data_IF_119132012972
#
_entry.id   IF_119132012972
#
_cell.length_a   1.000
_cell.length_b   1.000
_cell.length_c   1.000
_cell.angle_alpha   90.00
_cell.angle_beta   90.00
_cell.angle_gamma   90.00
#
_symmetry.space_group_name_H-M   'P 1'
#
loop_
_entity.id
_entity.type
_entity.pdbx_description
1 polymer ?
#
# COMPACT_ATOMS: atom_id res chain seq x y z
N UNK A 1 4.20 -8.47 36.98
CA UNK A 1 4.29 -7.59 35.67
C UNK A 1 3.46 -8.25 34.42
N UNK A 2 2.11 -8.42 34.71
CA UNK A 2 1.02 -8.54 33.66
C UNK A 2 1.53 -7.40 32.41
N UNK A 3 2.06 -8.00 31.46
CA UNK A 3 2.72 -7.17 30.02
C UNK A 3 0.69 -7.57 29.70
N UNK A 4 0.07 -6.38 29.35
CA UNK A 4 -0.87 -6.72 28.85
C UNK A 4 -0.79 -6.80 27.55
N UNK A 5 -0.96 -7.95 26.89
CA UNK A 5 -1.00 -8.38 25.71
C UNK A 5 -2.31 -7.66 25.10
N UNK A 6 -2.95 -6.78 25.04
CA UNK A 6 -4.12 -6.69 24.51
C UNK A 6 -3.42 -5.77 22.86
N UNK A 7 -4.76 -5.76 22.41
CA UNK A 7 -4.64 -5.01 20.82
C UNK A 7 -3.67 -3.41 20.61
N UNK A 8 -2.42 -3.92 21.69
CA UNK A 8 -1.86 -2.14 21.91
C UNK A 8 -2.30 -1.10 23.02
N UNK A 9 -2.23 -0.57 23.74
CA UNK A 9 -2.12 0.38 24.48
C UNK A 9 -3.12 1.39 23.23
N UNK A 10 -3.73 2.13 23.43
CA UNK A 10 -4.72 3.23 22.80
C UNK A 10 -3.84 4.21 22.27
N UNK A 11 -2.95 4.67 23.37
CA UNK A 11 -1.84 5.50 23.17
C UNK A 11 -0.49 5.10 22.44
N UNK A 12 -0.32 3.64 22.61
CA UNK A 12 0.68 3.68 21.77
C UNK A 12 0.84 3.57 20.04
N UNK A 13 -0.32 3.70 19.45
CA UNK A 13 -0.90 3.81 18.27
C UNK A 13 -0.81 4.77 17.43
N UNK A 14 0.39 5.12 16.89
CA UNK A 14 0.33 6.76 16.06
C UNK A 14 0.19 6.25 14.45
N UNK A 15 -0.66 7.07 14.07
CA UNK A 15 -0.50 7.49 12.42
C UNK A 15 0.96 8.31 12.43
N UNK A 16 1.92 7.60 11.24
CA UNK A 16 2.97 8.22 11.09
C UNK A 16 2.99 9.08 10.23
N UNK A 17 1.84 8.14 8.73
CA UNK A 17 1.64 8.98 7.27
C UNK A 17 0.52 8.29 6.78
N UNK A 18 -0.20 8.80 5.99
CA UNK A 18 -1.67 8.89 5.73
C UNK A 18 -1.62 9.42 4.11
N UNK A 19 -2.17 8.78 3.27
CA UNK A 19 -2.56 9.33 1.99
C UNK A 19 -3.42 10.47 1.77
N UNK A 20 -3.03 11.74 1.16
CA UNK A 20 -3.88 12.94 1.08
C UNK A 20 -4.81 12.78 0.20
N UNK A 21 -5.38 11.47 -0.89
CA UNK A 21 -5.69 11.37 -2.22
C UNK A 21 -5.87 10.08 -2.14
N UNK A 22 -5.93 9.28 -3.56
CA UNK A 22 -5.93 7.90 -3.49
C UNK A 22 -5.43 7.04 -2.69
N UNK A 23 -5.93 5.75 -2.41
CA UNK A 23 -5.10 4.89 -1.53
C UNK A 23 -4.29 4.18 -2.93
N UNK A 24 -3.35 3.39 -2.23
CA UNK A 24 -2.38 2.90 -3.16
C UNK A 24 -2.97 1.57 -4.60
N UNK A 25 -4.00 1.08 -3.57
CA UNK A 25 -5.15 -0.15 -4.52
C UNK A 25 -5.50 0.68 -5.70
N UNK A 26 -6.48 1.91 -4.81
CA UNK A 26 -7.04 2.63 -5.81
C UNK A 26 -6.17 3.22 -7.09
N UNK A 27 -5.04 3.70 -6.39
CA UNK A 27 -4.21 4.49 -7.60
C UNK A 27 -4.00 3.14 -9.21
N UNK A 28 -3.48 1.86 -8.59
CA UNK A 28 -3.14 1.17 -9.37
C UNK A 28 -4.49 0.39 -9.71
N UNK A 29 -6.04 0.59 -9.49
CA UNK A 29 -7.44 0.33 -9.81
C UNK A 29 -7.52 1.25 -10.81
N UNK A 30 -7.07 2.71 -10.57
CA UNK A 30 -7.52 3.50 -11.46
C UNK A 30 -6.24 3.64 -12.83
N UNK A 31 -5.16 3.03 -12.56
CA UNK A 31 -4.29 3.47 -13.80
C UNK A 31 -4.92 2.10 -14.57
N UNK A 32 -4.88 0.81 -13.75
CA UNK A 32 -5.17 -0.66 -14.84
C UNK A 32 -6.80 0.29 -16.10
N UNK A 33 -7.87 0.78 -15.09
CA UNK A 33 -8.84 1.68 -15.82
C UNK A 33 -8.84 2.28 -17.19
N UNK A 34 -7.43 2.96 -16.62
CA UNK A 34 -7.25 4.15 -18.25
C UNK A 34 -6.02 3.12 -19.15
N UNK A 35 -5.56 2.51 -19.39
CA UNK A 35 -4.84 0.91 -19.83
C UNK A 35 -5.59 0.19 -20.03
N UNK A 36 -7.26 -0.27 -19.83
CA UNK A 36 -8.10 -0.41 -20.39
C UNK A 36 -8.25 -2.21 -19.88
N UNK A 37 -7.69 -2.25 -18.84
CA UNK A 37 -7.37 -3.39 -18.08
C UNK A 37 -8.90 -3.72 -17.31
N UNK A 38 -9.23 -5.15 -16.96
CA UNK A 38 -10.33 -5.27 -16.53
C UNK A 38 -10.10 -5.25 -14.49
N UNK A 39 -11.62 -4.79 -13.83
CA UNK A 39 -11.09 -5.21 -12.18
C UNK A 39 -11.05 -6.63 -12.12
N UNK A 40 -10.77 -7.04 -10.79
CA UNK A 40 -9.63 -6.32 -9.98
C UNK A 40 -8.01 -5.37 -11.15
N UNK A 41 -7.95 -4.31 -11.22
CA UNK A 41 -6.96 -3.39 -11.46
C UNK A 41 -5.69 -3.93 -11.67
N UNK A 42 -5.35 -3.94 -10.20
CA UNK A 42 -3.87 -4.58 -9.40
C UNK A 42 -3.27 -5.53 -9.61
N UNK A 43 -4.03 -6.24 -9.72
CA UNK A 43 -3.28 -8.03 -10.32
C UNK A 43 -3.18 -8.25 -11.05
N UNK A 44 -3.89 -7.11 -12.45
CA UNK A 44 -3.41 -7.14 -13.77
C UNK A 44 -2.89 -6.39 -14.17
N UNK A 45 -2.48 -5.47 -13.79
CA UNK A 45 -1.10 -4.73 -13.48
C UNK A 45 0.11 -5.18 -13.05
N UNK A 46 0.22 -5.96 -12.01
CA UNK A 46 0.97 -6.66 -11.24
C UNK A 46 1.41 -7.59 -12.50
N UNK A 47 0.54 -8.42 -12.65
CA UNK A 47 0.51 -9.64 -14.17
C UNK A 47 1.57 -8.95 -15.11
N UNK A 48 1.44 -8.13 -15.67
CA UNK A 48 1.82 -7.37 -17.04
C UNK A 48 3.31 -7.02 -16.55
N UNK A 49 3.47 -6.11 -15.15
CA UNK A 49 4.83 -5.21 -14.73
C UNK A 49 5.75 -6.75 -14.45
N UNK A 50 5.49 -7.86 -14.30
CA UNK A 50 5.98 -8.91 -14.26
C UNK A 50 7.16 -9.36 -15.55
N UNK A 51 6.78 -8.89 -16.52
CA UNK A 51 7.20 -8.77 -18.03
C UNK A 51 7.78 -7.61 -18.39
N UNK A 52 7.75 -6.33 -17.76
CA UNK A 52 8.07 -5.03 -18.28
C UNK A 52 9.49 -4.99 -17.60
N UNK A 53 9.85 -3.54 -18.29
CA UNK A 53 11.23 -3.30 -17.53
C UNK A 53 10.63 -1.99 -16.66
N UNK A 54 10.78 -1.73 -15.46
CA UNK A 54 10.03 -0.64 -14.88
C UNK A 54 11.07 1.02 -14.69
N UNK A 55 12.25 0.71 -16.05
CA UNK A 55 13.49 2.25 -15.99
C UNK A 55 12.82 2.44 -17.37
N UNK A 56 11.44 1.64 -18.15
CA UNK A 56 11.30 2.36 -19.61
C UNK A 56 10.50 3.37 -19.44
N UNK A 57 9.67 3.56 -18.83
CA UNK A 57 8.72 4.72 -18.27
C UNK A 57 8.62 4.68 -16.91
N UNK A 58 9.67 6.26 -16.83
CA UNK A 58 9.45 6.55 -15.30
C UNK A 58 8.08 7.77 -15.38
N UNK A 59 7.43 7.61 -13.62
CA UNK A 59 6.45 7.67 -13.31
C UNK A 59 6.50 8.66 -11.97
N UNK A 60 5.98 10.11 -12.06
CA UNK A 60 6.30 11.37 -10.50
C UNK A 60 6.69 9.83 -9.33
N UNK A 61 7.46 10.11 -8.64
CA UNK A 61 7.73 9.62 -7.27
C UNK A 61 7.61 10.51 -6.39
N UNK A 62 6.96 10.38 -5.83
CA UNK A 62 6.33 10.94 -4.35
C UNK A 62 6.52 12.49 -4.47
N UNK A 63 5.65 13.12 -3.54
CA UNK A 63 5.36 14.59 -2.95
C UNK A 63 6.90 14.66 -2.30
N UNK A 64 7.59 15.62 -2.78
CA UNK A 64 8.78 16.18 -2.09
C UNK A 64 8.07 17.40 -1.19
N UNK A 65 9.06 17.51 0.12
CA UNK A 65 10.49 17.20 0.61
C UNK A 65 10.50 15.62 1.10
N UNK A 66 11.31 14.98 1.25
CA UNK A 66 11.73 13.47 1.72
C UNK A 66 11.19 13.68 3.60
N UNK A 67 10.76 14.86 4.10
CA UNK A 67 10.48 14.23 5.88
C UNK A 67 8.77 14.91 5.54
N UNK A 68 8.20 14.70 4.33
CA UNK A 68 6.76 14.70 3.97
C UNK A 68 6.40 13.11 4.41
N UNK A 69 5.11 13.77 5.27
CA UNK A 69 4.76 12.02 6.21
C UNK A 69 3.47 11.78 5.60
N UNK A 70 3.17 12.75 4.32
CA UNK A 70 1.70 12.12 3.63
C UNK A 70 1.98 11.46 2.01
N UNK A 71 1.25 10.65 1.78
CA UNK A 71 1.44 10.04 0.55
C UNK A 71 0.49 10.85 -0.38
N UNK A 72 0.63 10.55 -1.90
CA UNK A 72 -0.13 11.16 -2.70
C UNK A 72 -0.08 10.25 -4.20
N UNK A 73 -0.91 9.61 -4.30
CA UNK A 73 -1.48 9.03 -5.57
C UNK A 73 -1.86 9.48 -6.88
N UNK A 74 -2.68 10.55 -6.71
CA UNK A 74 -3.21 11.29 -7.52
C UNK A 74 -2.09 11.21 -8.84
N UNK A 75 -1.23 11.94 -8.86
CA UNK A 75 -0.62 12.18 -9.66
C UNK A 75 0.04 11.64 -10.77
N UNK A 76 0.22 10.05 -10.05
CA UNK A 76 0.66 8.66 -11.20
C UNK A 76 -0.73 8.96 -12.33
N UNK A 77 -1.49 8.71 -11.27
CA UNK A 77 -2.90 8.64 -12.70
C UNK A 77 -3.19 9.88 -14.18
N UNK A 78 -2.42 11.05 -13.38
CA UNK A 78 -2.52 12.26 -14.36
C UNK A 78 -1.36 12.03 -15.18
N UNK A 79 -0.28 11.49 -15.01
CA UNK A 79 1.26 11.54 -15.54
C UNK A 79 0.45 10.07 -16.69
N UNK A 80 0.36 8.82 -16.37
CA UNK A 80 -0.31 8.46 -17.30
C UNK A 80 -1.11 8.64 -18.04
N UNK A 81 -2.00 9.42 -17.99
CA UNK A 81 -3.00 9.80 -18.85
C UNK A 81 -2.50 10.87 -19.93
N UNK A 82 -1.49 11.44 -19.57
CA UNK A 82 -1.06 12.54 -20.73
C UNK A 82 -0.11 11.52 -21.74
N UNK A 83 0.42 10.34 -20.82
CA UNK A 83 1.60 9.78 -21.76
C UNK A 83 0.21 9.36 -22.86
N UNK A 84 -0.65 8.51 -22.36
CA UNK A 84 -1.58 7.61 -23.04
C UNK A 84 -1.98 8.14 -24.38
N UNK A 85 -2.22 9.65 -24.05
CA UNK A 85 -2.87 10.85 -24.84
C UNK A 85 -1.84 10.72 -26.07
N UNK A 86 -0.48 10.57 -25.91
CA UNK A 86 0.29 10.54 -26.95
C UNK A 86 0.83 9.50 -27.40
N UNK A 87 0.27 8.46 -27.33
CA UNK A 87 0.56 6.90 -27.84
C UNK A 87 -0.57 6.60 -29.01
N UNK A 88 -0.06 5.65 -29.88
CA UNK A 88 -0.92 5.26 -30.39
C UNK A 88 -0.71 3.65 -30.12
N UNK A 89 -2.16 3.46 -30.48
CA UNK A 89 -2.85 1.97 -30.04
C UNK A 89 -1.62 0.71 -30.17
N UNK A 90 -1.16 0.59 -31.03
CA UNK A 90 0.13 -0.53 -31.95
C UNK A 90 1.35 -0.53 -30.83
N UNK A 91 1.88 1.49 -30.77
CA UNK A 91 2.97 1.68 -29.68
C UNK A 91 2.12 1.01 -27.66
N UNK A 92 1.11 1.63 -27.68
CA UNK A 92 0.74 1.21 -26.43
C UNK A 92 0.67 -0.46 -26.17
N UNK A 93 -0.15 -0.97 -27.23
CA UNK A 93 -0.24 -2.67 -27.45
C UNK A 93 1.71 -3.16 -27.10
N UNK A 94 2.25 -2.93 -27.31
CA UNK A 94 3.65 -3.34 -27.24
C UNK A 94 4.48 -2.79 -25.84
N UNK A 95 4.39 -1.30 -25.42
CA UNK A 95 4.91 -0.99 -24.37
C UNK A 95 4.25 -1.36 -23.06
N UNK A 96 3.04 -2.02 -23.26
CA UNK A 96 1.53 -2.24 -21.78
C UNK A 96 2.84 -3.02 -20.88
N UNK A 97 3.92 -4.13 -20.83
CA UNK A 97 4.17 -4.42 -20.35
C UNK A 97 5.16 -3.28 -19.19
N UNK A 98 5.94 -2.68 -19.80
CA UNK A 98 6.99 -1.69 -19.58
C UNK A 98 5.95 -0.26 -18.85
N UNK A 99 4.62 -0.39 -19.35
CA UNK A 99 4.38 1.23 -18.89
C UNK A 99 3.79 0.27 -17.10
N UNK A 100 3.31 -0.54 -17.37
CA UNK A 100 2.87 -1.12 -15.98
C UNK A 100 3.74 -1.45 -14.84
N UNK A 101 5.00 -1.91 -15.48
CA UNK A 101 6.22 -1.94 -14.44
C UNK A 101 6.66 -0.42 -13.98
N UNK A 102 6.70 0.50 -14.56
CA UNK A 102 7.16 1.72 -14.28
C UNK A 102 6.05 2.46 -13.41
N UNK A 103 4.77 2.06 -13.47
CA UNK A 103 3.49 2.92 -13.13
C UNK A 103 3.55 2.21 -11.51
N UNK A 104 3.59 0.66 -11.30
CA UNK A 104 3.25 -0.02 -10.36
C UNK A 104 4.83 0.06 -9.25
N UNK A 105 5.91 0.25 -10.41
CA UNK A 105 7.62 0.86 -9.50
C UNK A 105 7.12 2.09 -8.77
N UNK A 106 6.27 3.28 -9.41
CA UNK A 106 6.60 3.99 -8.74
C UNK A 106 5.22 4.17 -7.63
N UNK A 107 3.97 3.11 -7.18
CA UNK A 107 3.51 3.10 -6.51
C UNK A 107 4.71 2.44 -5.19
N UNK A 108 5.25 1.55 -5.70
CA UNK A 108 5.92 0.63 -4.53
C UNK A 108 7.12 1.21 -4.23
N UNK A 109 7.57 2.92 -4.87
CA UNK A 109 8.66 3.34 -4.23
C UNK A 109 8.55 4.43 -3.41
N UNK A 110 7.08 4.68 -3.74
CA UNK A 110 6.74 5.80 -2.65
C UNK A 110 6.14 5.38 -1.02
N UNK A 111 5.69 3.65 -1.19
CA UNK A 111 5.38 2.98 -0.04
C UNK A 111 7.04 2.67 0.99
N UNK A 112 7.88 2.44 -0.08
CA UNK A 112 8.63 1.80 0.29
C UNK A 112 9.65 2.72 0.60
N UNK A 113 9.62 4.37 0.59
CA UNK A 113 10.31 5.44 0.58
C UNK A 113 10.11 6.09 1.78
N UNK A 114 9.13 6.22 1.97
CA UNK A 114 8.45 6.82 3.53
C UNK A 114 8.67 5.63 4.44
N UNK A 115 8.43 4.79 4.72
CA UNK A 115 8.42 3.68 5.03
C UNK A 115 10.00 3.64 5.97
N UNK A 116 11.06 3.38 4.48
CA UNK A 116 12.53 3.71 4.86
C UNK A 116 12.86 4.90 6.14
N UNK A 117 11.93 6.32 5.40
CA UNK A 117 12.20 7.58 6.28
C UNK A 117 12.10 7.27 7.56
N UNK A 118 10.78 6.41 7.65
CA UNK A 118 10.07 6.70 9.26
C UNK A 118 10.76 5.46 10.44
N UNK A 119 11.32 4.20 9.34
CA UNK A 119 12.29 3.45 10.47
C UNK A 119 13.55 4.00 10.37
N UNK A 120 14.10 5.03 9.66
CA UNK A 120 15.40 5.87 10.16
C UNK A 120 15.09 7.19 11.13
N UNK A 121 13.83 7.71 11.56
CA UNK A 121 13.66 8.27 12.45
C UNK A 121 13.06 7.77 13.57
N UNK A 122 12.48 6.26 14.12
CA UNK A 122 12.42 5.79 15.23
C UNK A 122 12.78 4.45 15.16
N UNK A 123 12.81 4.20 16.34
CA UNK A 123 13.18 2.55 16.95
C UNK A 123 11.75 1.39 16.78
N UNK A 124 12.36 0.84 15.64
CA UNK A 124 11.20 -0.36 15.51
C UNK A 124 11.97 -1.64 15.63
N UNK A 125 11.34 -2.95 16.49
CA UNK A 125 11.84 -4.13 16.30
C UNK A 125 11.01 -4.63 15.15
N UNK A 126 9.69 -4.30 14.34
CA UNK A 126 9.37 -5.36 13.38
C UNK A 126 8.68 -3.89 12.32
N UNK A 127 8.13 -5.06 10.89
CA UNK A 127 7.76 -3.85 10.25
C UNK A 127 6.46 -4.84 9.58
N UNK A 128 5.33 -4.15 9.59
CA UNK A 128 4.20 -4.76 9.43
C UNK A 128 3.48 -4.52 7.71
N UNK A 129 3.09 -5.60 7.17
CA UNK A 129 2.65 -5.32 6.08
C UNK A 129 1.31 -6.16 5.84
N UNK A 130 0.14 -5.51 5.56
CA UNK A 130 -1.32 -6.02 5.65
C UNK A 130 -2.19 -4.82 4.98
N UNK A 131 -3.37 -5.29 4.46
CA UNK A 131 -4.38 -4.80 3.38
C UNK A 131 -4.51 -5.29 2.14
N UNK A 132 -5.28 -4.85 1.07
CA UNK A 132 -5.45 -5.59 -0.31
C UNK A 132 -3.85 -5.24 -1.35
N UNK A 133 -3.30 -4.79 -0.50
CA UNK A 133 -2.18 -3.91 -1.77
C UNK A 133 -0.86 -5.01 -1.03
N UNK A 134 -1.17 -5.13 0.01
CA UNK A 134 -0.15 -6.71 0.84
C UNK A 134 0.23 -7.73 -0.54
N UNK A 135 -0.93 -7.90 -0.87
CA UNK A 135 -0.98 -9.35 -2.09
C UNK A 135 0.00 -8.97 -2.88
N UNK A 136 0.51 -8.02 -3.14
CA UNK A 136 1.47 -7.45 -4.56
C UNK A 136 2.99 -7.88 -4.64
N UNK A 137 3.36 -8.94 -4.67
CA UNK A 137 4.19 -9.74 -4.75
C UNK A 137 6.05 -8.86 -5.02
N UNK A 138 6.06 -7.70 -6.12
CA UNK A 138 6.91 -6.62 -5.92
C UNK A 138 6.77 -5.77 -4.84
N UNK A 139 5.76 -5.60 -4.18
CA UNK A 139 5.72 -4.87 -2.57
C UNK A 139 5.81 -5.58 -1.64
N UNK A 140 5.65 -6.85 -1.68
CA UNK A 140 6.38 -8.04 -0.69
C UNK A 140 8.10 -8.07 -0.65
N UNK A 141 8.11 -8.21 -1.70
CA UNK A 141 9.45 -8.38 -1.80
C UNK A 141 10.49 -7.54 -1.35
N UNK A 142 10.13 -5.98 -2.13
CA UNK A 142 10.26 -4.70 -1.42
C UNK A 142 10.74 -4.26 -0.17
N UNK A 143 9.25 -4.28 0.73
CA UNK A 143 9.05 -4.61 2.14
C UNK A 143 9.91 -5.68 3.18
N UNK A 144 10.02 -6.59 2.59
CA UNK A 144 11.20 -7.93 2.91
C UNK A 144 12.78 -7.15 2.79
N UNK A 145 12.70 -6.36 2.02
CA UNK A 145 14.31 -6.55 1.60
C UNK A 145 14.58 -4.96 2.37
N UNK A 146 13.41 -4.17 2.61
CA UNK A 146 13.57 -3.21 3.71
C UNK A 146 13.94 -3.36 4.98
N UNK A 147 12.85 -4.19 5.46
CA UNK A 147 12.88 -4.92 6.58
C UNK A 147 14.51 -5.24 7.32
N UNK A 148 14.81 -6.11 6.33
CA UNK A 148 16.76 -7.08 5.92
C UNK A 148 17.39 -6.38 6.47
N UNK A 149 17.17 -5.06 5.31
CA UNK A 149 18.55 -3.70 5.29
C UNK A 149 18.94 -3.04 6.89
N UNK A 150 17.08 -3.03 7.72
CA UNK A 150 17.23 -2.64 9.35
C UNK A 150 17.45 -3.26 10.01
N UNK A 151 17.35 -5.16 9.66
CA UNK A 151 17.77 -5.80 10.77
C UNK A 151 16.57 -5.72 11.31
N UNK A 152 14.97 -5.69 10.85
CA UNK A 152 14.27 -5.80 11.65
C UNK A 152 13.26 -7.41 10.61
N UNK A 153 12.19 -7.90 12.00
CA UNK A 153 11.80 -8.78 11.28
C UNK A 153 10.51 -8.32 10.23
N UNK A 154 10.04 -8.94 9.60
CA UNK A 154 8.98 -8.59 8.44
C UNK A 154 7.55 -9.87 8.75
N UNK A 155 6.72 -8.93 8.68
CA UNK A 155 4.94 -9.70 9.03
C UNK A 155 4.25 -9.16 8.43
N UNK A 156 4.10 -10.35 7.26
CA UNK A 156 3.40 -9.83 6.27
C UNK A 156 1.97 -10.98 6.38
N UNK A 157 1.15 -10.00 6.70
CA UNK A 157 -0.64 -10.70 6.27
C UNK A 157 -0.39 -12.24 4.94
N UNK A 158 -0.85 -12.94 5.04
CA UNK A 158 -1.67 -14.31 4.52
C UNK A 158 -2.31 -13.70 3.23
N UNK A 159 -2.61 -13.75 2.42
CA UNK A 159 -3.45 -13.90 1.50
C UNK A 159 -4.66 -13.58 1.84
N UNK A 160 -5.21 -14.62 2.39
CA UNK A 160 -6.55 -14.95 2.80
C UNK A 160 -6.93 -13.81 4.02
N UNK A 161 -5.87 -12.85 4.71
CA UNK A 161 -6.73 -12.40 5.95
C UNK A 161 -6.08 -10.68 4.83
N UNK A 162 -5.53 -10.85 3.87
CA UNK A 162 -5.37 -9.29 3.72
C UNK A 162 -5.90 -7.99 3.02
N UNK A 163 -7.64 -9.15 3.03
CA UNK A 163 -8.31 -8.01 2.01
C UNK A 163 -9.67 -8.19 3.81
N UNK A 164 -10.65 -7.40 3.38
CA UNK A 164 -11.77 -6.91 4.67
C UNK A 164 -12.18 -8.43 5.08
N UNK A 165 -12.50 -9.21 5.95
CA UNK A 165 -13.43 -10.26 5.83
C UNK A 165 -14.18 -10.06 7.45
N UNK A 166 -15.12 -10.63 7.27
CA UNK A 166 -15.97 -10.66 8.94
C UNK A 166 -15.34 -11.12 9.94
N UNK A 167 -14.40 -12.36 9.24
CA UNK A 167 -13.84 -12.95 10.30
C UNK A 167 -12.48 -11.98 11.10
N UNK A 168 -12.42 -10.87 10.73
CA UNK A 168 -11.22 -10.57 11.28
C UNK A 168 -11.79 -9.63 12.40
N UNK A 169 -12.87 -9.17 11.97
CA UNK A 169 -14.01 -8.73 12.93
C UNK A 169 -14.12 -9.21 14.31
N UNK A 170 -14.86 -10.73 14.11
CA UNK A 170 -15.03 -12.01 14.96
C UNK A 170 -13.80 -11.85 15.80
N UNK A 171 -12.57 -12.38 15.47
CA UNK A 171 -11.36 -12.86 15.98
C UNK A 171 -10.73 -11.32 16.47
N UNK A 172 -11.47 -10.06 16.46
CA UNK A 172 -10.95 -8.76 17.13
C UNK A 172 -11.61 -8.80 18.40
N UNK A 173 -13.46 -9.08 18.55
CA UNK A 173 -14.33 -9.24 18.97
C UNK A 173 -13.61 -10.26 20.44
N UNK A 174 -13.44 -11.40 19.59
CA UNK A 174 -13.11 -12.72 20.52
C UNK A 174 -11.77 -12.46 21.40
N UNK A 175 -10.54 -11.69 20.87
CA UNK A 175 -9.58 -11.16 21.56
C UNK A 175 -9.79 -10.14 22.54
N UNK A 176 -10.64 -9.13 22.44
CA UNK A 176 -10.92 -7.96 23.40
C UNK A 176 -11.07 -8.67 25.13
N UNK A 177 -10.38 -8.89 25.31
CA UNK A 177 -10.32 -9.37 26.86
C UNK A 177 -11.03 -8.80 28.16
N UNK A 178 -10.52 -7.56 27.61
CA UNK A 178 -10.69 -6.01 28.61
C UNK A 178 -12.61 -5.59 28.24
N UNK A 179 -13.38 -5.93 26.94
CA UNK A 179 -14.53 -5.83 26.83
C UNK A 179 -14.78 -4.37 26.13
N UNK A 180 -13.76 -3.55 26.03
CA UNK A 180 -13.27 -2.07 25.19
C UNK A 180 -14.40 -2.23 24.38
N UNK A 181 -15.19 -2.80 23.79
CA UNK A 181 -16.16 -3.41 22.22
C UNK A 181 -17.36 -3.74 23.19
N UNK A 182 -17.91 -3.29 24.39
CA UNK A 182 -18.94 -3.52 25.11
C UNK A 182 -19.49 -1.98 25.02
N UNK A 183 -19.69 -0.99 23.88
CA UNK A 183 -20.41 -0.24 24.06
C UNK A 183 -22.01 -0.25 23.03
N UNK A 184 -22.57 1.16 23.42
CA UNK A 184 -23.38 1.33 22.61
C UNK A 184 -22.65 1.40 20.72
N UNK A 185 -22.73 0.64 19.56
CA UNK A 185 -22.70 0.48 18.40
C UNK A 185 -22.93 1.27 17.63
N UNK A 186 -22.42 2.42 17.55
CA UNK A 186 -22.63 3.26 16.40
C UNK A 186 -21.86 2.68 14.90
N UNK A 187 -22.34 3.11 13.59
CA UNK A 187 -21.31 2.71 12.88
C UNK A 187 -21.01 4.16 12.21
N UNK A 188 -19.73 4.37 12.19
CA UNK A 188 -18.93 5.42 12.16
C UNK A 188 -18.45 5.03 10.81
N UNK A 189 -18.32 5.19 9.63
CA UNK A 189 -17.98 5.09 8.25
C UNK A 189 -16.43 5.66 8.17
N UNK A 190 -16.58 6.79 9.09
CA UNK A 190 -15.56 8.23 8.79
C UNK A 190 -14.69 7.89 10.02
N UNK A 191 -14.77 7.55 11.30
CA UNK A 191 -13.57 7.47 12.44
C UNK A 191 -12.77 7.19 12.04
N UNK A 192 -11.49 8.03 12.17
CA UNK A 192 -10.10 8.21 12.36
C UNK A 192 -9.37 7.42 13.48
N UNK A 193 -8.65 6.43 13.33
CA UNK A 193 -7.95 6.61 14.17
C UNK A 193 -7.27 7.84 14.93
N UNK A 194 -7.11 7.86 16.84
CA UNK A 194 -6.75 9.08 17.16
C UNK A 194 -4.97 8.82 17.70
#
# INVERSE_FOLDING_TARGET
YRSSRGLGDVYKRQVLAETVDDAAGEALDKGAKLLGLPYPGGPQVERLAAEGDPKVYDFPKAIAPRNERRFSFSGLKTSLRYRLEKMGDAELASAMPDICAGYQGAVIDQLVGKTKHLIQAGSYSSLGLSGGVSNNKALRLAMERLARRHHMECLIAQPQHAGDNAAMIAFAAYADTEGLARGDFSIEPSLRLA
#
